data_IF_004842743694
#
_entry.id   IF_004842743694
#
_cell.length_a   1.000
_cell.length_b   1.000
_cell.length_c   1.000
_cell.angle_alpha   90.00
_cell.angle_beta   90.00
_cell.angle_gamma   90.00
#
_symmetry.space_group_name_H-M   'P 1'
#
loop_
_entity.id
_entity.type
_entity.pdbx_description
1 polymer ?
#
# COMPACT_ATOMS: atom_id res chain seq x y z
N UNK A 1 -55.19 -27.72 -29.46
CA UNK A 1 -53.59 -27.19 -28.90
C UNK A 1 -53.73 -26.86 -27.37
N UNK A 2 -53.71 -27.96 -26.58
CA UNK A 2 -53.91 -27.75 -25.14
C UNK A 2 -53.32 -28.83 -24.06
N UNK A 3 -52.28 -29.17 -24.84
CA UNK A 3 -51.25 -29.90 -24.02
C UNK A 3 -49.96 -29.96 -23.62
N UNK A 4 -49.25 -28.82 -24.60
CA UNK A 4 -48.03 -28.82 -24.26
C UNK A 4 -47.73 -27.34 -22.83
N UNK A 5 -48.52 -27.00 -22.65
CA UNK A 5 -48.83 -26.03 -21.66
C UNK A 5 -48.52 -26.80 -19.71
N UNK A 6 -49.08 -27.61 -19.79
CA UNK A 6 -49.31 -29.07 -18.74
C UNK A 6 -48.26 -29.57 -18.55
N UNK A 7 -47.04 -29.92 -19.33
CA UNK A 7 -46.04 -31.04 -19.38
C UNK A 7 -44.90 -29.82 -18.82
N UNK A 8 -44.91 -28.22 -19.18
CA UNK A 8 -43.78 -27.34 -18.60
C UNK A 8 -44.13 -26.89 -17.51
N UNK A 9 -45.02 -26.90 -16.84
CA UNK A 9 -45.52 -26.13 -15.69
C UNK A 9 -45.26 -27.82 -14.56
N UNK A 10 -45.42 -28.83 -15.39
CA UNK A 10 -44.69 -29.95 -14.20
C UNK A 10 -43.27 -29.66 -13.73
N UNK A 11 -42.86 -29.99 -15.16
CA UNK A 11 -41.14 -29.70 -15.03
C UNK A 11 -40.83 -28.39 -14.20
N UNK A 12 -41.51 -27.30 -14.29
CA UNK A 12 -40.83 -26.24 -13.75
C UNK A 12 -41.25 -26.59 -12.57
N UNK A 13 -42.33 -27.07 -11.88
CA UNK A 13 -42.53 -27.59 -10.54
C UNK A 13 -42.01 -28.43 -9.66
N UNK A 14 -41.34 -29.53 -10.68
CA UNK A 14 -40.49 -30.81 -10.30
C UNK A 14 -39.10 -30.02 -9.95
N UNK A 15 -38.52 -29.48 -11.07
CA UNK A 15 -37.70 -28.40 -10.63
C UNK A 15 -37.35 -27.62 -9.01
N UNK A 16 -38.58 -26.68 -9.21
CA UNK A 16 -38.44 -25.72 -8.21
C UNK A 16 -38.58 -26.26 -6.48
N UNK A 17 -39.32 -27.63 -6.94
CA UNK A 17 -39.25 -28.30 -5.27
C UNK A 17 -37.90 -28.93 -5.29
N UNK A 18 -37.14 -29.55 -6.63
CA UNK A 18 -35.96 -30.50 -6.41
C UNK A 18 -34.79 -29.48 -5.89
N UNK A 19 -34.93 -28.39 -6.68
CA UNK A 19 -33.20 -27.25 -6.63
C UNK A 19 -32.83 -26.76 -5.76
N UNK A 20 -33.86 -27.07 -4.24
CA UNK A 20 -33.44 -26.24 -2.98
C UNK A 20 -32.60 -27.36 -2.22
N UNK A 21 -33.40 -28.57 -2.27
CA UNK A 21 -32.29 -30.17 -1.88
C UNK A 21 -31.09 -29.89 -2.54
N UNK A 22 -31.16 -29.98 -3.71
CA UNK A 22 -29.88 -30.16 -4.59
C UNK A 22 -28.70 -29.33 -3.99
N UNK A 23 -29.12 -27.85 -4.41
CA UNK A 23 -28.33 -26.64 -3.44
C UNK A 23 -27.92 -26.75 -2.47
N UNK A 24 -28.45 -27.40 -1.53
CA UNK A 24 -27.99 -27.50 0.44
C UNK A 24 -27.52 -28.73 -0.11
N UNK A 25 -27.40 -29.76 -1.03
CA UNK A 25 -26.42 -31.11 -0.77
C UNK A 25 -24.98 -30.60 -1.92
N UNK A 26 -25.22 -29.63 -2.77
CA UNK A 26 -24.28 -28.77 -3.05
C UNK A 26 -23.23 -28.35 -1.90
N UNK A 27 -23.93 -26.91 -1.69
CA UNK A 27 -22.96 -26.34 -0.18
C UNK A 27 -22.37 -27.58 0.99
N UNK A 28 -23.28 -28.50 1.28
CA UNK A 28 -22.26 -29.52 1.72
C UNK A 28 -21.43 -30.36 1.95
N UNK A 29 -21.56 -30.85 0.04
CA UNK A 29 -20.42 -31.28 -0.55
C UNK A 29 -19.28 -30.41 -0.53
N UNK A 30 -19.46 -28.88 -1.01
CA UNK A 30 -18.33 -28.42 -0.98
C UNK A 30 -17.61 -27.83 0.68
N UNK A 31 -18.49 -27.85 1.23
CA UNK A 31 -18.15 -27.85 2.92
C UNK A 31 -17.16 -29.53 3.13
N UNK A 32 -17.68 -30.32 3.15
CA UNK A 32 -16.78 -31.19 3.30
C UNK A 32 -15.51 -31.54 2.31
N UNK A 33 -16.09 -31.46 1.14
CA UNK A 33 -14.40 -31.11 0.37
C UNK A 33 -13.13 -30.24 0.75
N UNK A 34 -14.15 -28.99 1.10
CA UNK A 34 -12.78 -28.35 1.68
C UNK A 34 -12.13 -28.63 3.24
N UNK A 35 -13.23 -29.51 3.77
CA UNK A 35 -12.19 -30.60 4.93
C UNK A 35 -11.38 -31.24 4.83
N UNK A 36 -11.76 -32.29 3.40
CA UNK A 36 -11.29 -33.12 2.67
C UNK A 36 -9.87 -33.07 1.88
N UNK A 37 -9.76 -31.88 1.33
CA UNK A 37 -8.80 -31.61 1.05
C UNK A 37 -8.04 -30.23 0.83
N UNK A 38 -9.09 -29.41 1.67
CA UNK A 38 -7.86 -28.00 2.23
C UNK A 38 -7.05 -28.52 2.71
N UNK A 39 -5.81 -28.18 2.50
CA UNK A 39 -4.79 -27.71 3.63
C UNK A 39 -4.93 -26.87 4.63
N UNK A 40 -4.64 -27.63 5.74
CA UNK A 40 -5.34 -26.91 7.01
C UNK A 40 -4.74 -25.70 7.45
N UNK A 41 -4.96 -24.90 7.55
CA UNK A 41 -4.97 -22.89 7.34
C UNK A 41 -3.51 -23.40 8.99
N UNK A 42 -2.48 -22.87 8.06
CA UNK A 42 -1.34 -22.53 9.65
C UNK A 42 -2.05 -22.31 10.73
N UNK A 43 -2.03 -22.54 12.18
CA UNK A 43 -2.92 -22.13 13.45
C UNK A 43 -2.83 -20.95 13.62
N UNK A 44 -1.34 -20.62 13.49
CA UNK A 44 -1.54 -18.78 13.61
C UNK A 44 -2.27 -17.94 12.65
N UNK A 45 -2.62 -18.53 11.44
CA UNK A 45 -3.33 -17.44 10.50
C UNK A 45 -5.07 -17.78 10.68
N UNK A 46 -5.29 -18.86 11.06
CA UNK A 46 -6.52 -19.20 12.15
C UNK A 46 -7.42 -17.94 13.08
N UNK A 47 -7.57 -16.64 12.39
CA UNK A 47 -8.10 -15.87 13.04
C UNK A 47 -8.72 -14.50 12.56
N UNK A 48 -10.21 -14.44 13.37
CA UNK A 48 -11.12 -13.59 12.88
C UNK A 48 -10.44 -11.71 13.29
N UNK A 49 -9.41 -12.21 14.01
CA UNK A 49 -8.51 -10.69 14.41
C UNK A 49 -7.46 -10.34 13.33
N UNK A 50 -7.46 -10.75 12.19
CA UNK A 50 -6.13 -10.30 10.98
C UNK A 50 -6.78 -8.83 10.61
N UNK A 51 -5.58 -8.42 10.32
CA UNK A 51 -5.80 -7.32 9.91
C UNK A 51 -4.37 -6.88 9.23
N UNK A 52 -4.06 -6.32 8.00
CA UNK A 52 -3.23 -5.47 6.90
C UNK A 52 -2.79 -4.78 8.15
N UNK A 53 -1.02 -4.79 8.61
CA UNK A 53 -0.23 -4.38 9.77
C UNK A 53 1.23 -3.46 8.93
N UNK A 54 1.58 -2.18 9.78
CA UNK A 54 2.59 -1.55 9.21
C UNK A 54 3.77 -3.02 10.10
N UNK A 55 4.60 -3.19 8.88
CA UNK A 55 5.89 -3.98 9.20
C UNK A 55 6.97 -3.22 9.97
N UNK A 56 7.53 -2.13 9.19
CA UNK A 56 7.96 -1.42 9.50
C UNK A 56 8.77 0.06 8.71
N UNK A 57 8.91 1.00 9.70
CA UNK A 57 9.24 2.32 8.79
C UNK A 57 11.31 2.32 8.41
N UNK A 58 11.34 2.07 7.44
CA UNK A 58 12.94 1.89 7.06
C UNK A 58 12.72 3.66 6.66
N UNK A 59 14.00 4.15 7.54
CA UNK A 59 14.79 5.57 7.41
C UNK A 59 15.77 5.01 6.01
N UNK A 60 15.73 5.46 4.74
CA UNK A 60 16.63 6.01 4.09
C UNK A 60 17.48 6.90 3.94
N UNK A 61 18.62 7.15 4.60
CA UNK A 61 19.44 8.54 4.64
C UNK A 61 20.47 8.58 4.17
N UNK A 62 21.38 9.70 3.09
CA UNK A 62 22.19 9.84 2.54
C UNK A 62 23.28 10.12 4.18
N UNK A 63 24.45 10.77 3.82
CA UNK A 63 25.15 11.45 5.03
C UNK A 63 24.65 12.56 5.60
N UNK A 64 23.80 12.97 4.68
CA UNK A 64 23.97 14.66 5.23
C UNK A 64 22.34 14.38 5.90
N UNK A 65 21.98 13.29 6.04
CA UNK A 65 20.07 13.25 6.82
C UNK A 65 18.86 13.04 6.11
N UNK A 66 19.48 13.36 5.00
CA UNK A 66 18.86 13.46 3.81
C UNK A 66 18.19 12.35 2.82
N UNK A 67 16.62 11.50 2.25
CA UNK A 67 16.56 10.78 1.93
C UNK A 67 14.89 10.23 1.94
N UNK A 68 15.22 9.28 1.96
CA UNK A 68 13.89 8.65 2.23
C UNK A 68 12.99 7.95 3.49
N UNK A 69 11.40 8.03 3.71
CA UNK A 69 11.05 6.68 4.93
C UNK A 69 10.51 5.85 4.05
N UNK A 70 10.46 4.64 3.94
CA UNK A 70 10.15 3.75 2.79
C UNK A 70 9.01 3.06 4.07
N UNK A 71 7.90 2.94 4.41
CA UNK A 71 6.80 2.34 4.64
C UNK A 71 6.80 0.35 4.68
N UNK A 72 6.77 -0.26 5.10
CA UNK A 72 6.47 -1.92 4.80
C UNK A 72 4.95 -2.44 5.11
N UNK A 73 4.45 -2.76 4.75
CA UNK A 73 3.02 -3.63 5.42
C UNK A 73 2.86 -4.85 4.55
N UNK A 74 2.15 -5.93 5.13
CA UNK A 74 1.80 -6.94 5.21
C UNK A 74 0.81 -7.29 4.28
N UNK A 75 1.19 -8.12 3.11
CA UNK A 75 0.70 -8.19 1.60
C UNK A 75 -0.93 -8.66 2.31
N UNK A 76 -1.23 -9.47 2.76
CA UNK A 76 -2.33 -9.74 3.63
C UNK A 76 -2.88 -9.03 4.78
N UNK A 77 -4.04 -9.45 5.65
CA UNK A 77 -4.37 -9.92 6.69
C UNK A 77 -3.43 -10.70 7.62
N UNK A 78 -2.90 -10.32 8.67
CA UNK A 78 -2.43 -11.20 9.51
C UNK A 78 -2.45 -10.81 10.95
N UNK A 79 -2.56 -12.03 12.22
CA UNK A 79 -2.23 -12.24 13.42
C UNK A 79 -1.52 -11.24 13.73
N UNK A 80 -1.30 -11.06 14.76
CA UNK A 80 -0.23 -10.27 15.86
C UNK A 80 0.82 -11.03 16.10
N UNK A 81 0.76 -11.81 15.99
CA UNK A 81 1.78 -13.17 16.20
C UNK A 81 2.55 -13.55 14.74
N UNK A 82 1.64 -13.69 13.90
CA UNK A 82 2.60 -14.16 12.52
C UNK A 82 2.83 -12.10 12.02
N UNK A 83 2.57 -11.10 12.32
CA UNK A 83 3.16 -10.02 12.23
C UNK A 83 5.10 -9.95 12.75
N UNK A 84 4.61 -10.46 14.46
CA UNK A 84 5.92 -10.59 15.20
C UNK A 84 7.36 -11.81 14.44
N UNK A 85 6.77 -12.54 13.76
CA UNK A 85 7.32 -13.97 13.21
C UNK A 85 7.61 -13.14 11.95
N UNK A 86 6.80 -12.61 10.82
CA UNK A 86 7.28 -11.85 9.71
C UNK A 86 8.46 -10.56 9.91
N UNK A 87 8.42 -9.66 10.85
CA UNK A 87 9.39 -8.56 11.45
C UNK A 87 10.88 -9.84 11.63
N UNK A 88 10.49 -11.17 12.11
CA UNK A 88 12.04 -11.55 12.71
C UNK A 88 12.67 -12.38 11.64
N UNK A 89 11.98 -12.18 10.37
CA UNK A 89 12.34 -13.42 9.17
C UNK A 89 14.20 -12.88 8.97
N UNK A 90 15.04 -13.48 8.85
CA UNK A 90 16.58 -13.19 8.49
C UNK A 90 16.61 -12.10 6.98
N UNK A 91 15.59 -12.93 6.16
CA UNK A 91 15.58 -13.03 4.80
C UNK A 91 15.41 -10.82 4.84
N UNK A 92 14.26 -10.56 5.36
CA UNK A 92 13.91 -9.13 5.81
C UNK A 92 14.08 -8.56 5.92
N UNK A 93 14.78 -8.97 7.37
CA UNK A 93 15.56 -8.09 8.27
C UNK A 93 17.36 -7.62 7.70
N UNK A 94 17.28 -8.54 6.89
CA UNK A 94 19.27 -8.17 6.01
C UNK A 94 18.70 -7.31 4.46
N UNK A 95 17.45 -7.72 4.02
CA UNK A 95 16.89 -7.03 3.04
C UNK A 95 16.85 -5.36 3.45
N UNK A 96 16.46 -5.00 4.67
CA UNK A 96 16.39 -3.82 5.21
C UNK A 96 17.78 -3.12 5.44
N UNK A 97 18.51 -3.95 5.94
CA UNK A 97 19.93 -3.13 5.80
C UNK A 97 20.75 -3.32 4.66
N UNK A 98 20.61 -3.41 3.69
CA UNK A 98 21.15 -3.67 2.73
C UNK A 98 20.65 -2.44 1.85
N UNK A 99 19.17 -2.09 2.00
CA UNK A 99 18.59 -1.13 1.14
C UNK A 99 19.03 0.22 2.14
N UNK A 100 19.43 0.29 3.16
CA UNK A 100 20.07 1.38 3.82
C UNK A 100 21.60 1.65 3.76
N UNK A 101 22.40 0.55 3.12
CA UNK A 101 23.67 0.29 3.28
C UNK A 101 23.94 0.85 1.44
N UNK A 102 23.09 0.25 0.89
CA UNK A 102 23.46 0.33 -0.63
C UNK A 102 22.42 1.77 -1.43
N UNK A 103 21.48 2.75 -0.89
CA UNK A 103 20.93 3.38 -1.50
C UNK A 103 21.61 4.61 -1.26
N UNK A 104 22.65 4.93 -0.26
CA UNK A 104 23.40 6.05 -0.30
C UNK A 104 24.42 6.04 -0.76
N UNK A 105 25.27 4.91 -1.26
CA UNK A 105 26.16 4.76 -2.45
C UNK A 105 25.66 4.49 -3.78
N UNK A 106 24.44 4.34 -3.89
CA UNK A 106 23.93 4.37 -5.14
C UNK A 106 23.84 5.70 -5.72
N UNK A 107 22.83 6.39 -5.02
CA UNK A 107 22.26 7.65 -5.03
C UNK A 107 23.42 9.01 -4.51
N UNK A 108 24.25 8.66 -4.10
CA UNK A 108 25.06 10.03 -3.32
C UNK A 108 24.77 10.66 -2.62
N UNK A 109 23.77 11.74 -3.54
CA UNK A 109 22.79 12.85 -2.42
C UNK A 109 21.77 12.18 -2.83
N UNK A 110 21.31 12.18 -1.66
CA UNK A 110 19.63 11.82 -1.43
C UNK A 110 18.60 12.94 -1.84
N UNK A 111 19.07 14.24 -1.29
CA UNK A 111 18.39 15.45 -1.19
C UNK A 111 17.77 15.86 -2.60
N UNK A 112 18.71 15.64 -3.69
CA UNK A 112 18.10 16.17 -4.92
C UNK A 112 17.42 14.94 -5.79
N UNK A 113 17.44 13.26 -5.06
CA UNK A 113 17.25 12.31 -5.71
C UNK A 113 15.64 12.31 -5.59
N UNK A 114 15.07 11.69 -7.44
CA UNK A 114 13.38 11.78 -7.22
C UNK A 114 12.73 10.43 -6.86
N UNK A 115 11.66 10.77 -6.14
CA UNK A 115 11.03 9.91 -5.44
C UNK A 115 10.79 8.35 -6.46
N UNK A 116 10.46 8.20 -7.57
CA UNK A 116 9.98 7.58 -8.38
C UNK A 116 11.50 6.84 -8.93
N UNK A 117 12.57 7.23 -9.08
CA UNK A 117 14.01 7.29 -9.63
C UNK A 117 14.35 5.87 -7.62
N UNK A 118 14.27 6.76 -6.77
CA UNK A 118 14.15 5.73 -5.38
C UNK A 118 13.43 4.42 -5.54
N UNK A 119 12.27 4.96 -5.83
CA UNK A 119 11.24 3.61 -5.37
C UNK A 119 11.63 2.39 -6.94
N UNK A 120 12.03 2.85 -7.52
CA UNK A 120 12.63 1.64 -8.63
C UNK A 120 13.96 0.96 -8.10
N UNK A 121 15.06 1.42 -7.54
CA UNK A 121 15.55 0.71 -6.80
C UNK A 121 15.22 0.36 -5.60
N UNK A 122 14.10 1.00 -4.79
CA UNK A 122 13.59 0.31 -3.56
C UNK A 122 12.73 -1.06 -3.43
N UNK A 123 12.39 -1.50 -4.63
CA UNK A 123 11.24 -2.22 -5.04
C UNK A 123 12.58 -3.64 -5.19
N UNK A 124 13.68 -3.23 -5.35
CA UNK A 124 15.22 -4.73 -5.94
C UNK A 124 15.26 -5.51 -4.38
N UNK A 125 14.41 -4.56 -3.30
CA UNK A 125 14.92 -5.27 -1.87
C UNK A 125 13.45 -5.67 -0.86
N UNK A 126 12.55 -6.14 -2.21
CA UNK A 126 11.01 -6.63 -1.64
C UNK A 126 11.89 -8.43 -1.93
N UNK A 127 11.50 -8.50 -0.49
CA UNK A 127 12.86 -10.04 0.19
C UNK A 127 12.22 -11.23 -0.08
N UNK A 128 10.45 -11.06 0.85
CA UNK A 128 9.71 -12.24 1.29
C UNK A 128 8.57 -11.29 0.84
N UNK A 129 7.74 -12.29 -0.30
CA UNK A 129 6.48 -11.94 -0.28
C UNK A 129 5.26 -11.90 0.64
N UNK A 130 5.43 -11.89 1.76
CA UNK A 130 4.67 -11.94 3.17
C UNK A 130 4.68 -9.65 3.28
N UNK A 131 5.52 -9.50 2.70
CA UNK A 131 5.52 -7.60 2.63
C UNK A 131 5.45 -7.09 1.74
N UNK A 132 5.29 -6.00 1.40
CA UNK A 132 5.39 -5.11 0.21
C UNK A 132 5.77 -3.72 0.63
N UNK A 133 6.11 -2.47 -0.10
CA UNK A 133 5.84 -1.37 -0.06
C UNK A 133 4.81 -0.97 0.00
N UNK A 134 4.34 0.09 1.16
CA UNK A 134 3.01 0.60 1.58
C UNK A 134 3.21 1.81 0.90
N UNK A 135 3.99 2.65 1.45
CA UNK A 135 4.34 3.92 0.70
C UNK A 135 5.75 4.31 1.07
N UNK A 136 6.02 5.02 0.12
CA UNK A 136 7.38 5.98 0.24
C UNK A 136 7.38 7.50 0.15
N UNK A 137 7.81 7.89 1.60
CA UNK A 137 7.76 9.45 1.90
C UNK A 137 9.43 9.74 1.37
N UNK A 138 9.19 11.15 1.36
CA UNK A 138 10.53 11.74 1.24
C UNK A 138 10.84 12.29 2.80
N UNK A 139 12.31 12.35 2.83
CA UNK A 139 12.43 12.88 4.38
C UNK A 139 14.14 13.47 4.77
N UNK A 140 14.21 14.15 5.63
CA UNK A 140 15.70 15.10 6.22
C UNK A 140 15.14 16.32 5.79
N UNK A 141 15.56 17.05 6.55
CA UNK A 141 15.07 18.56 6.97
C UNK A 141 15.46 19.01 5.99
N UNK A 142 16.49 19.24 4.92
CA UNK A 142 16.85 20.01 3.92
C UNK A 142 15.95 19.67 3.05
N UNK A 143 15.57 18.50 2.27
CA UNK A 143 14.68 17.67 1.43
C UNK A 143 13.19 18.11 1.35
N UNK A 144 12.44 18.16 3.09
CA UNK A 144 11.27 18.13 3.45
C UNK A 144 11.17 19.40 2.93
N UNK A 145 12.13 20.56 3.23
CA UNK A 145 12.09 21.99 3.46
C UNK A 145 11.83 22.46 1.53
N UNK A 146 11.88 21.94 1.20
CA UNK A 146 12.12 22.43 -0.28
C UNK A 146 10.23 22.37 -0.75
N UNK A 147 9.66 21.57 0.41
CA UNK A 147 8.16 21.26 -0.20
C UNK A 147 7.17 22.51 0.67
N UNK A 148 8.11 22.93 1.68
CA UNK A 148 7.56 24.45 2.24
C UNK A 148 7.78 25.62 2.00
N UNK A 149 8.42 25.51 0.56
CA UNK A 149 8.66 26.92 -0.07
C UNK A 149 7.62 27.42 -0.67
N UNK A 150 7.24 28.88 -1.11
CA UNK A 150 6.00 29.67 -1.46
C UNK A 150 5.17 29.34 -2.82
N UNK A 151 4.30 28.87 -3.00
CA UNK A 151 3.16 28.39 -3.83
C UNK A 151 2.53 29.87 -4.49
N UNK A 152 2.60 30.02 -5.50
CA UNK A 152 2.26 31.51 -6.21
C UNK A 152 0.44 31.04 -6.29
N UNK A 153 0.03 29.90 -6.43
CA UNK A 153 -1.27 29.39 -6.60
C UNK A 153 -2.24 29.26 -5.22
N UNK A 154 -1.58 29.58 -4.17
CA UNK A 154 -2.37 29.12 -2.59
C UNK A 154 -1.81 30.49 -1.91
N UNK A 155 -2.88 31.28 -2.15
CA UNK A 155 -2.50 32.66 -1.25
C UNK A 155 -2.34 32.11 0.63
N UNK A 156 -1.51 32.90 0.97
CA UNK A 156 -1.40 32.03 2.62
C UNK A 156 -0.55 30.62 2.53
N UNK A 157 0.00 30.39 1.45
CA UNK A 157 0.37 28.57 1.92
C UNK A 157 1.62 28.66 3.31
N UNK A 158 1.98 27.44 3.48
CA UNK A 158 2.33 26.60 4.56
C UNK A 158 3.68 26.73 4.08
N UNK A 159 4.32 27.69 5.03
CA UNK A 159 5.63 27.67 5.13
C UNK A 159 6.92 27.01 5.91
N UNK A 160 6.23 25.84 6.47
CA UNK A 160 6.85 24.45 7.18
C UNK A 160 6.31 23.68 7.08
N UNK A 161 6.71 22.75 7.13
CA UNK A 161 5.78 21.38 7.56
C UNK A 161 6.27 21.09 8.90
N UNK A 162 5.16 20.66 9.35
CA UNK A 162 5.00 19.74 10.91
C UNK A 162 5.25 18.43 11.02
N UNK A 163 6.35 17.85 11.82
CA UNK A 163 6.53 16.75 11.86
C UNK A 163 5.92 15.60 12.26
N UNK A 164 4.66 16.38 13.22
CA UNK A 164 3.97 15.30 13.75
C UNK A 164 2.59 14.99 12.69
N UNK A 165 2.47 15.87 11.88
CA UNK A 165 1.75 15.81 10.85
C UNK A 165 2.03 14.98 9.18
N UNK A 166 3.61 15.83 8.90
CA UNK A 166 3.99 15.34 7.90
C UNK A 166 3.31 15.90 6.78
N UNK A 167 2.06 16.81 6.82
CA UNK A 167 0.82 17.14 5.59
C UNK A 167 1.83 18.08 4.92
N UNK A 168 1.80 17.98 3.69
CA UNK A 168 2.27 18.35 2.33
C UNK A 168 3.73 17.71 2.12
N UNK A 169 4.28 16.89 2.75
CA UNK A 169 5.31 15.79 2.38
C UNK A 169 4.90 14.94 1.44
N UNK A 170 5.86 15.02 0.04
CA UNK A 170 5.93 14.17 -1.22
C UNK A 170 5.85 13.12 -0.46
N UNK A 171 4.91 12.40 -0.94
CA UNK A 171 4.89 10.45 -1.10
C UNK A 171 4.58 10.05 -2.38
N UNK A 172 4.66 8.64 -1.93
CA UNK A 172 4.17 7.81 -3.00
C UNK A 172 3.51 6.71 -2.42
N UNK A 173 1.75 6.25 -2.79
CA UNK A 173 1.03 5.27 -2.67
C UNK A 173 1.69 3.72 -3.38
N UNK A 174 1.15 2.84 -2.46
CA UNK A 174 1.32 0.94 -3.08
C UNK A 174 1.07 0.74 -4.82
N UNK A 175 0.11 2.19 -5.34
CA UNK A 175 -0.32 1.73 -6.98
C UNK A 175 0.75 2.95 -7.56
N UNK A 176 1.37 3.32 -6.79
CA UNK A 176 1.92 4.61 -7.45
C UNK A 176 3.66 3.48 -7.54
N UNK A 177 3.74 3.20 -6.10
CA UNK A 177 4.67 2.19 -6.81
C UNK A 177 4.84 0.88 -7.50
N UNK A 178 3.76 0.09 -7.40
CA UNK A 178 3.62 -1.17 -7.78
C UNK A 178 2.89 -1.15 -9.74
N UNK A 179 1.55 -0.17 -9.69
CA UNK A 179 1.21 -0.73 -10.79
C UNK A 179 1.46 0.92 -12.03
N UNK A 180 1.85 1.74 -11.44
CA UNK A 180 1.66 3.40 -12.42
C UNK A 180 3.50 2.83 -13.23
N UNK A 181 3.18 2.87 -14.47
CA UNK A 181 4.03 3.52 -15.50
C UNK A 181 5.13 4.52 -15.27
N UNK A 182 6.01 4.13 -14.51
CA UNK A 182 7.06 5.39 -13.74
C UNK A 182 7.77 6.40 -14.56
N UNK A 183 7.76 5.55 -15.76
CA UNK A 183 8.87 6.17 -17.08
C UNK A 183 7.52 7.71 -17.68
N UNK A 184 6.06 6.93 -17.98
CA UNK A 184 5.56 7.79 -18.72
C UNK A 184 4.46 8.94 -18.08
N UNK A 185 4.16 7.77 -16.65
CA UNK A 185 2.67 8.31 -16.28
C UNK A 185 2.90 8.59 -14.93
N UNK A 186 4.28 8.95 -14.34
CA UNK A 186 4.31 10.07 -12.86
C UNK A 186 3.25 10.97 -12.64
N UNK A 187 2.96 10.30 -11.72
CA UNK A 187 1.71 11.70 -10.67
C UNK A 187 2.59 11.36 -8.92
N UNK A 188 2.68 12.92 -9.12
CA UNK A 188 3.78 13.39 -7.27
C UNK A 188 2.54 13.58 -6.57
N UNK A 189 2.52 13.48 -5.68
CA UNK A 189 1.30 13.56 -4.23
C UNK A 189 2.04 14.14 -3.11
N UNK A 190 0.90 14.60 -2.57
CA UNK A 190 1.31 15.51 -1.44
C UNK A 190 0.35 15.47 -0.16
N UNK A 191 1.11 14.62 0.83
CA UNK A 191 0.81 13.94 2.33
C UNK A 191 -0.40 15.31 2.62
N UNK A 192 -1.55 14.23 2.80
CA UNK A 192 -3.08 15.41 3.33
C UNK A 192 -2.99 16.66 2.83
N UNK A 193 -2.72 16.66 1.67
CA UNK A 193 -3.28 17.64 1.27
C UNK A 193 -4.60 17.54 0.03
N UNK A 194 -5.36 18.57 -0.66
CA UNK A 194 -6.79 18.15 -0.70
C UNK A 194 -6.94 18.77 -2.10
N UNK A 195 -8.15 18.30 -2.62
CA UNK A 195 -8.21 18.61 -4.09
C UNK A 195 -7.25 19.30 -5.15
N UNK A 196 -7.03 19.97 -5.92
CA UNK A 196 -6.05 19.93 -7.08
C UNK A 196 -4.74 19.98 -6.72
N UNK A 197 -4.45 20.59 -5.27
CA UNK A 197 -3.15 20.80 -4.68
C UNK A 197 -2.33 19.20 -4.14
N UNK A 198 -3.27 18.16 -4.21
CA UNK A 198 -3.05 17.11 -3.43
C UNK A 198 -2.41 16.10 -4.58
N UNK A 199 -1.85 16.41 -6.07
CA UNK A 199 -1.14 15.46 -7.06
C UNK A 199 -0.70 16.77 -7.95
N UNK A 200 0.25 16.11 -8.34
CA UNK A 200 0.99 16.99 -9.77
C UNK A 200 1.26 15.74 -10.77
N UNK A 201 1.70 16.35 -11.71
CA UNK A 201 2.43 15.70 -12.92
C UNK A 201 4.28 15.95 -12.90
N UNK A 202 4.61 17.08 -12.11
CA UNK A 202 5.87 17.19 -12.24
C UNK A 202 6.15 17.27 -10.83
N UNK A 203 7.49 17.65 -10.45
CA UNK A 203 8.18 17.32 -8.73
C UNK A 203 7.82 18.93 -8.44
N UNK A 204 6.47 19.48 -8.00
CA UNK A 204 6.58 20.64 -7.58
C UNK A 204 6.90 20.67 -6.11
N UNK A 205 8.46 21.31 -5.82
CA UNK A 205 8.80 21.62 -4.82
C UNK A 205 8.37 22.82 -4.27
N UNK A 206 6.99 22.92 -3.96
CA UNK A 206 6.54 24.39 -2.97
C UNK A 206 5.63 23.88 -2.18
N UNK A 207 4.94 24.79 -1.59
CA UNK A 207 3.80 23.85 -0.29
C UNK A 207 2.41 23.90 -0.94
N UNK A 208 1.73 22.73 -0.78
CA UNK A 208 0.58 22.28 -1.18
C UNK A 208 -0.82 22.53 -0.31
N UNK A 209 -0.34 23.31 0.71
CA UNK A 209 -1.42 23.82 1.42
C UNK A 209 -1.38 24.99 2.23
N UNK A 210 -2.43 25.87 2.06
CA UNK A 210 -2.92 26.86 2.88
C UNK A 210 -2.54 26.66 4.51
N UNK A 211 -2.11 27.99 5.54
CA UNK A 211 -2.12 27.50 6.93
C UNK A 211 -3.39 27.65 7.14
N UNK A 212 -4.65 27.89 6.80
CA UNK A 212 -5.95 27.89 7.50
C UNK A 212 -5.91 26.41 7.21
N UNK A 213 -5.21 25.10 6.10
CA UNK A 213 -5.53 24.06 6.15
C UNK A 213 -4.67 22.91 7.03
N UNK A 214 -3.98 23.87 7.85
CA UNK A 214 -2.80 23.11 8.68
C UNK A 214 -3.45 22.27 9.67
N UNK A 215 -2.61 21.29 9.51
CA UNK A 215 -2.56 20.15 10.66
C UNK A 215 -1.79 20.29 11.94
N UNK A 216 -2.37 20.33 13.15
CA UNK A 216 -1.77 20.50 14.50
C UNK A 216 -1.38 18.78 14.79
#
# INVERSE_FOLDING_TARGET
>A
MKYSINEKNYQTAAFLALAPKLFFIIIVAVMLLKECFGEKPDPMDDSINASREIVEHIMVLDSTRNGFRVVYATENSVTKQRLEEIRNRPVIVDAFKRLKADAPVHFSNMVETDIYDFAEFAIKYDSDPAIRIHNIFISGSEKVNMYARPNPNIPDCATFINPNTDQGVQYLSHDDIYYRDRVNNRIYRYWKCYGNSSTSSTDERFSHFSQDERLW
#
